data_IF_883879084670
#
_entry.id   IF_883879084670
#
_cell.length_a   1.000
_cell.length_b   1.000
_cell.length_c   1.000
_cell.angle_alpha   90.00
_cell.angle_beta   90.00
_cell.angle_gamma   90.00
#
_symmetry.space_group_name_H-M   'P 1'
#
loop_
_entity.id
_entity.type
_entity.pdbx_description
1 polymer ?
#
# COMPACT_ATOMS: atom_id res chain seq x y z
N UNK A 1 1.50 -9.86 13.89
CA UNK A 1 1.24 -9.23 12.43
C UNK A 1 0.15 -8.77 12.12
N UNK A 2 -0.98 -9.46 12.68
CA UNK A 2 -2.56 -9.40 12.23
C UNK A 2 -3.20 -8.16 12.53
N UNK A 3 -2.64 -8.06 13.98
CA UNK A 3 -3.10 -7.24 14.77
C UNK A 3 -2.71 -5.71 13.93
N UNK A 4 -1.50 -5.54 14.41
CA UNK A 4 -0.81 -4.56 13.28
C UNK A 4 -1.32 -3.60 12.27
N UNK A 5 -1.41 -5.06 11.51
CA UNK A 5 -1.88 -4.33 9.69
C UNK A 5 -3.59 -3.36 10.44
N UNK A 6 -4.23 -4.01 10.85
CA UNK A 6 -5.18 -3.48 11.34
C UNK A 6 -5.47 -2.41 12.08
N UNK A 7 -4.36 -2.20 13.20
CA UNK A 7 -4.36 -1.43 13.79
C UNK A 7 -3.78 0.01 13.37
N UNK A 8 -3.10 -0.19 12.46
CA UNK A 8 -1.96 1.05 11.22
C UNK A 8 -3.36 1.56 10.80
N UNK A 9 -3.99 0.67 9.52
CA UNK A 9 -5.36 1.36 8.84
C UNK A 9 -6.58 2.10 9.83
N UNK A 10 -6.99 1.57 11.07
CA UNK A 10 -7.32 2.34 11.96
C UNK A 10 -6.82 3.15 12.43
N UNK A 11 -5.67 3.47 12.86
CA UNK A 11 -4.60 4.80 12.50
C UNK A 11 -4.58 5.62 11.78
N UNK A 12 -4.61 5.24 10.71
CA UNK A 12 -4.86 6.07 9.63
C UNK A 12 -6.05 6.66 9.63
N UNK A 13 -7.50 5.68 9.38
CA UNK A 13 -9.06 6.19 9.84
C UNK A 13 -8.59 7.49 10.67
N UNK A 14 -8.55 7.05 11.89
CA UNK A 14 -8.68 8.07 13.17
C UNK A 14 -7.86 9.54 13.18
N UNK A 15 -6.98 9.58 11.81
CA UNK A 15 -6.03 10.53 11.88
C UNK A 15 -6.72 11.68 10.93
N UNK A 16 -6.95 10.78 9.92
CA UNK A 16 -7.90 11.49 8.71
C UNK A 16 -9.22 11.95 9.44
N UNK A 17 -9.72 11.51 10.15
CA UNK A 17 -10.75 11.65 11.20
C UNK A 17 -10.99 13.14 11.90
N UNK A 18 -9.84 12.96 12.66
CA UNK A 18 -9.21 14.18 13.24
C UNK A 18 -8.92 15.39 12.45
N UNK A 19 -8.54 15.02 11.25
CA UNK A 19 -8.04 15.96 10.38
C UNK A 19 -8.82 16.42 9.38
N UNK A 20 -9.95 15.62 9.89
CA UNK A 20 -11.22 16.51 9.10
C UNK A 20 -11.14 15.85 7.33
N UNK A 21 -10.74 14.75 7.04
CA UNK A 21 -10.17 13.97 5.69
C UNK A 21 -10.47 12.87 5.79
N UNK A 22 -11.75 12.08 6.70
CA UNK A 22 -11.75 10.70 6.78
C UNK A 22 -13.22 10.51 5.67
N UNK A 23 -14.33 11.76 5.73
CA UNK A 23 -15.18 11.85 4.62
C UNK A 23 -15.21 12.94 3.82
N UNK A 24 -15.59 12.92 2.99
CA UNK A 24 -15.77 14.01 2.08
C UNK A 24 -16.44 15.24 2.09
N UNK A 25 -17.76 15.32 2.80
CA UNK A 25 -18.27 15.87 3.76
C UNK A 25 -17.73 16.74 4.93
N UNK A 26 -16.60 16.25 5.64
CA UNK A 26 -16.10 16.46 6.64
C UNK A 26 -14.82 17.73 6.03
N UNK A 27 -14.04 17.27 4.66
CA UNK A 27 -13.38 17.86 3.99
C UNK A 27 -14.02 19.44 3.76
N UNK A 28 -15.21 19.32 3.17
CA UNK A 28 -16.12 20.48 3.19
C UNK A 28 -16.78 21.05 3.86
N UNK A 29 -17.23 20.54 5.37
CA UNK A 29 -17.51 21.18 6.18
C UNK A 29 -16.04 22.33 7.03
N UNK A 30 -14.88 21.42 7.18
CA UNK A 30 -13.70 21.75 8.01
C UNK A 30 -13.30 22.85 7.10
N UNK A 31 -12.75 22.33 5.80
CA UNK A 31 -11.52 23.26 5.24
C UNK A 31 -12.32 23.38 3.79
N UNK A 32 -13.66 23.67 3.58
CA UNK A 32 -13.98 24.09 2.50
C UNK A 32 -13.41 23.50 1.19
N UNK A 33 -12.74 22.35 1.56
CA UNK A 33 -12.46 21.84 0.20
C UNK A 33 -13.48 20.63 -0.76
N UNK A 34 -14.06 21.56 -2.00
CA UNK A 34 -15.00 20.81 -2.85
C UNK A 34 -14.43 19.85 -3.90
N UNK A 35 -13.25 19.87 -4.06
CA UNK A 35 -12.62 18.85 -5.19
C UNK A 35 -11.07 18.42 -4.33
N UNK A 36 -11.18 17.02 -4.02
CA UNK A 36 -10.34 16.43 -2.92
C UNK A 36 -10.59 15.00 -3.00
N UNK A 37 -9.94 13.96 -1.97
CA UNK A 37 -9.87 12.39 -2.06
C UNK A 37 -9.92 12.59 -0.60
N UNK A 38 -10.98 12.12 -0.02
CA UNK A 38 -11.53 11.78 1.64
C UNK A 38 -10.81 10.15 1.66
N UNK A 39 -10.03 9.50 2.95
CA UNK A 39 -9.90 8.64 3.29
C UNK A 39 -10.76 7.11 2.38
N UNK A 40 -11.66 7.63 2.64
CA UNK A 40 -13.28 6.28 2.27
C UNK A 40 -13.46 6.41 1.12
N UNK A 41 -12.87 7.85 0.53
CA UNK A 41 -12.94 7.23 -1.41
C UNK A 41 -11.51 6.50 -1.46
N UNK A 42 -10.72 6.40 -1.09
CA UNK A 42 -9.44 6.20 -1.66
C UNK A 42 -9.35 4.45 -1.17
N UNK A 43 -9.21 3.79 -2.37
CA UNK A 43 -9.62 2.37 -2.99
C UNK A 43 -8.38 1.07 -2.56
N UNK A 44 -7.02 2.04 -2.67
CA UNK A 44 -6.16 1.52 -1.45
C UNK A 44 -6.23 1.03 -0.34
N UNK A 45 -7.13 2.00 0.41
CA UNK A 45 -7.59 1.64 1.96
C UNK A 45 -8.32 0.48 1.90
N UNK A 46 -8.91 0.41 1.10
CA UNK A 46 -9.87 -0.91 1.00
C UNK A 46 -9.28 -2.31 0.73
N UNK A 47 -8.53 -2.14 -0.34
CA UNK A 47 -7.46 -3.13 -0.86
C UNK A 47 -6.84 -3.68 0.26
N UNK A 48 -6.26 -2.47 1.13
CA UNK A 48 -5.54 -2.85 2.21
C UNK A 48 -6.01 -3.61 3.92
N UNK A 49 -7.29 -3.46 3.92
CA UNK A 49 -8.14 -3.48 4.77
C UNK A 49 -8.62 -5.35 4.61
N UNK A 50 -9.07 -5.47 2.96
CA UNK A 50 -9.94 -6.51 2.58
C UNK A 50 -9.00 -7.69 2.19
N UNK A 51 -7.91 -7.70 1.46
CA UNK A 51 -7.13 -8.41 0.53
C UNK A 51 -5.98 -8.59 1.03
N UNK A 52 -4.47 -7.33 1.27
CA UNK A 52 -3.55 -7.12 1.53
C UNK A 52 -3.47 -7.78 3.37
N UNK A 53 -4.18 -7.35 4.54
CA UNK A 53 -4.05 -7.58 5.77
C UNK A 53 -4.08 -9.06 6.08
N UNK A 54 -5.42 -9.55 5.21
CA UNK A 54 -5.77 -11.13 5.80
C UNK A 54 -4.61 -12.12 4.84
N UNK A 55 -4.16 -11.33 3.71
CA UNK A 55 -3.48 -12.31 2.87
C UNK A 55 -1.76 -12.15 3.49
N UNK A 56 -1.40 -11.18 4.43
CA UNK A 56 -0.05 -10.71 5.37
C UNK A 56 -0.28 -11.84 6.49
N UNK A 57 -1.54 -11.91 7.38
CA UNK A 57 -2.06 -13.10 8.29
C UNK A 57 -1.62 -14.54 7.74
N UNK A 58 -2.24 -14.48 6.80
CA UNK A 58 -1.94 -15.89 5.95
C UNK A 58 -0.37 -16.28 5.86
N UNK A 59 0.12 -15.58 5.22
CA UNK A 59 1.71 -15.70 5.01
C UNK A 59 2.45 -15.99 5.88
N UNK A 60 2.26 -14.68 7.41
CA UNK A 60 3.36 -14.88 8.49
C UNK A 60 2.46 -15.69 9.23
N UNK A 61 1.44 -16.29 8.74
CA UNK A 61 1.30 -17.78 9.63
C UNK A 61 1.63 -19.17 9.12
N UNK A 62 1.58 -18.98 7.81
CA UNK A 62 2.19 -20.13 7.33
C UNK A 62 3.71 -20.10 6.88
N UNK A 63 4.35 -19.31 6.60
CA UNK A 63 5.93 -18.97 6.41
C UNK A 63 6.33 -18.59 7.95
N UNK A 64 7.39 -19.39 8.56
CA UNK A 64 8.18 -19.02 9.10
C UNK A 64 9.26 -18.12 8.60
N UNK A 65 9.12 -16.84 8.97
CA UNK A 65 10.10 -15.72 8.38
C UNK A 65 11.32 -15.56 9.19
N UNK A 66 12.07 -15.61 8.89
CA UNK A 66 13.41 -15.05 9.33
C UNK A 66 13.79 -13.65 9.53
N UNK A 67 12.93 -12.87 10.66
CA UNK A 67 12.75 -11.05 10.71
C UNK A 67 13.97 -10.64 10.56
N UNK A 68 14.98 -11.41 11.70
CA UNK A 68 15.82 -10.88 12.11
C UNK A 68 17.62 -10.82 11.36
N UNK A 69 17.47 -11.48 10.29
CA UNK A 69 18.07 -11.58 9.48
C UNK A 69 18.71 -10.24 8.69
N UNK A 70 19.81 -10.38 8.32
CA UNK A 70 20.87 -8.60 7.82
C UNK A 70 20.29 -8.59 6.13
N UNK A 71 19.32 -9.67 5.46
CA UNK A 71 18.96 -9.55 4.21
C UNK A 71 17.39 -8.87 4.88
N UNK A 72 16.98 -9.63 5.90
CA UNK A 72 15.79 -9.56 6.11
C UNK A 72 15.70 -7.74 6.30
N UNK A 73 16.28 -7.29 7.11
CA UNK A 73 16.44 -6.21 7.80
C UNK A 73 16.90 -5.14 6.62
N UNK A 74 17.87 -5.61 5.73
CA UNK A 74 17.94 -4.60 4.65
C UNK A 74 16.83 -4.48 3.58
N UNK A 75 15.51 -5.78 3.41
CA UNK A 75 14.48 -5.30 2.64
C UNK A 75 13.42 -4.62 3.21
N UNK A 76 13.62 -4.49 4.91
CA UNK A 76 12.61 -3.86 5.51
C UNK A 76 13.46 -2.31 5.08
N UNK A 77 13.96 -2.11 5.12
CA UNK A 77 15.29 -0.56 4.99
C UNK A 77 14.88 0.04 4.06
N UNK A 78 15.03 -1.32 3.10
CA UNK A 78 14.65 -0.82 0.96
C UNK A 78 13.36 -0.34 1.14
N UNK A 79 12.09 -1.09 1.78
CA UNK A 79 10.51 -1.12 1.15
C UNK A 79 10.45 0.36 2.46
N UNK A 80 10.98 0.97 3.32
CA UNK A 80 10.80 2.38 4.40
C UNK A 80 11.50 3.07 3.45
N UNK A 81 12.43 3.27 2.62
CA UNK A 81 13.10 4.25 2.75
C UNK A 81 12.35 4.27 0.80
N UNK A 82 12.26 3.63 -0.07
CA UNK A 82 10.82 3.49 -1.06
C UNK A 82 9.77 4.72 -0.82
N UNK A 83 8.95 3.50 0.28
CA UNK A 83 8.11 4.56 -0.02
C UNK A 83 8.03 5.77 0.98
N UNK A 84 8.76 6.38 1.58
CA UNK A 84 9.17 7.23 2.14
C UNK A 84 9.24 8.07 1.41
N UNK A 85 10.09 7.83 0.03
CA UNK A 85 10.73 8.51 -1.22
C UNK A 85 9.56 8.41 -2.15
N UNK A 86 8.71 8.06 -2.27
CA UNK A 86 7.21 7.94 -2.86
C UNK A 86 6.05 9.42 -2.74
N UNK A 87 6.33 9.28 -0.52
CA UNK A 87 5.56 9.86 -0.46
C UNK A 87 6.06 11.33 -0.63
N UNK A 88 7.31 12.03 -0.16
CA UNK A 88 7.72 13.01 -0.38
C UNK A 88 7.80 13.87 -1.93
N UNK A 89 8.48 12.72 -3.03
CA UNK A 89 8.80 12.85 -4.20
C UNK A 89 7.24 13.32 -5.14
N UNK A 90 6.39 12.44 -4.55
CA UNK A 90 5.51 12.25 -5.46
C UNK A 90 3.73 12.88 -4.69
N UNK A 91 3.62 11.98 -3.52
CA UNK A 91 1.93 11.82 -2.76
C UNK A 91 2.51 13.98 -2.04
N UNK A 92 3.26 14.21 -1.76
CA UNK A 92 3.14 15.58 -0.89
C UNK A 92 3.22 16.69 -1.79
N UNK A 93 3.69 16.93 -3.33
CA UNK A 93 3.55 17.47 -3.98
C UNK A 93 2.21 17.80 -4.82
N UNK A 94 1.59 16.36 -4.98
CA UNK A 94 0.26 16.32 -5.75
C UNK A 94 -0.72 16.62 -4.64
N UNK A 95 -0.43 16.14 -3.30
CA UNK A 95 -1.43 17.15 -2.28
C UNK A 95 -2.05 18.52 -2.30
N UNK A 96 -0.93 19.76 -3.18
CA UNK A 96 -1.00 20.94 -3.39
C UNK A 96 -2.46 20.92 -4.04
N UNK A 97 -2.31 20.04 -5.36
CA UNK A 97 -3.10 20.57 -6.30
C UNK A 97 -4.33 19.66 -6.09
N UNK A 98 -4.38 18.06 -5.57
CA UNK A 98 -5.22 18.08 -5.23
C UNK A 98 -5.32 16.66 -3.79
N UNK A 99 -5.58 17.93 -2.82
CA UNK A 99 -5.57 17.27 -1.28
C UNK A 99 -5.84 16.13 -1.09
N UNK A 100 -5.44 15.55 -0.23
CA UNK A 100 -6.21 13.81 -0.01
C UNK A 100 -5.73 13.68 1.74
N UNK A 101 -6.59 12.54 1.79
CA UNK A 101 -6.11 12.11 3.62
C UNK A 101 -4.97 11.94 3.92
N UNK A 102 -4.20 11.27 2.55
CA UNK A 102 -2.49 11.08 3.84
C UNK A 102 -1.68 11.99 2.73
N UNK A 103 -1.57 13.06 2.41
CA UNK A 103 -1.23 14.09 1.92
C UNK A 103 -2.16 15.11 1.09
N UNK A 104 -1.74 16.54 1.65
CA UNK A 104 -2.62 17.67 1.94
C UNK A 104 -1.22 18.71 1.96
N UNK A 105 -1.51 20.33 1.24
CA UNK A 105 -1.11 21.25 1.31
C UNK A 105 0.35 20.81 1.45
N UNK A 106 0.92 20.02 0.95
CA UNK A 106 2.25 20.10 0.08
C UNK A 106 3.24 19.26 1.27
N UNK A 107 2.45 18.48 2.63
CA UNK A 107 3.01 17.64 3.34
C UNK A 107 2.30 16.66 3.24
N UNK A 108 3.03 14.95 3.92
CA UNK A 108 2.64 14.27 4.21
C UNK A 108 1.79 14.30 5.65
N UNK A 109 0.64 13.52 5.93
CA UNK A 109 0.07 14.05 6.71
C UNK A 109 0.13 12.43 7.92
N UNK A 110 -0.55 12.48 9.22
CA UNK A 110 -0.24 11.75 10.49
C UNK A 110 -0.92 10.25 9.76
N UNK A 111 -1.80 10.55 8.64
CA UNK A 111 -2.19 9.06 7.99
C UNK A 111 -1.24 8.46 6.83
N UNK A 112 -1.01 9.50 6.53
CA UNK A 112 0.39 9.19 5.21
C UNK A 112 1.24 8.70 6.04
N UNK A 113 2.01 8.85 7.26
CA UNK A 113 2.96 8.46 7.90
C UNK A 113 2.78 6.76 8.68
N UNK A 114 1.36 6.38 9.17
CA UNK A 114 0.90 5.67 9.22
C UNK A 114 0.56 4.25 7.84
N UNK A 115 0.28 5.07 7.00
CA UNK A 115 0.30 4.68 5.65
C UNK A 115 1.78 3.87 5.26
N UNK A 116 2.54 4.87 4.96
CA UNK A 116 4.17 4.22 5.20
C UNK A 116 4.45 3.38 5.42
N UNK A 117 4.15 3.44 7.31
CA UNK A 117 4.57 2.43 7.80
C UNK A 117 3.98 0.88 7.75
N UNK A 118 2.66 0.84 7.49
CA UNK A 118 2.16 -0.18 7.06
C UNK A 118 2.50 -0.99 5.25
N UNK A 119 2.39 0.39 4.58
CA UNK A 119 2.99 -0.20 3.34
C UNK A 119 4.64 -1.16 3.06
N UNK A 120 5.38 -0.39 4.03
CA UNK A 120 6.66 -0.98 4.15
C UNK A 120 6.65 -2.26 4.83
N UNK A 121 5.97 -2.48 6.24
CA UNK A 121 5.97 -3.92 6.53
C UNK A 121 5.76 -4.53 5.51
N UNK A 122 4.45 -4.35 5.12
CA UNK A 122 3.65 -5.07 3.84
C UNK A 122 4.35 -5.55 2.65
N UNK A 123 5.37 -4.76 1.58
CA UNK A 123 6.44 -4.73 1.26
C UNK A 123 7.17 -6.00 1.66
N UNK A 124 7.42 -5.74 2.54
CA UNK A 124 8.98 -6.31 3.44
C UNK A 124 8.85 -7.71 3.43
N UNK A 125 6.94 -8.39 3.84
CA UNK A 125 7.01 -9.82 3.90
C UNK A 125 6.58 -10.07 2.41
N UNK A 126 6.08 -9.56 1.84
CA UNK A 126 5.93 -9.88 0.40
C UNK A 126 6.93 -10.44 -0.28
N UNK A 127 7.85 -9.48 -0.16
CA UNK A 127 9.01 -9.50 -0.58
C UNK A 127 9.90 -10.82 -0.36
N UNK A 128 10.11 -10.53 1.55
CA UNK A 128 10.41 -12.30 1.79
C UNK A 128 9.85 -13.26 1.52
N UNK A 129 9.06 -13.46 0.94
CA UNK A 129 8.25 -14.53 0.57
C UNK A 129 8.87 -14.72 -1.16
N UNK A 130 8.45 -13.91 -1.93
CA UNK A 130 9.30 -13.63 -3.23
C UNK A 130 10.65 -14.19 -3.28
N UNK A 131 12.02 -13.73 -2.48
CA UNK A 131 13.10 -13.91 -2.05
C UNK A 131 13.55 -15.48 -2.24
N UNK A 132 12.73 -16.05 -1.29
CA UNK A 132 12.86 -17.85 -0.74
C UNK A 132 14.24 -17.68 0.28
N UNK A 133 14.94 -16.49 0.53
CA UNK A 133 16.09 -16.83 1.21
C UNK A 133 15.75 -16.14 2.58
N UNK A 134 14.71 -16.26 3.37
CA UNK A 134 14.18 -15.54 4.61
C UNK A 134 13.02 -16.63 5.16
N UNK A 135 13.28 -17.66 4.49
CA UNK A 135 11.67 -18.48 5.06
C UNK A 135 12.44 -20.23 5.19
N UNK A 136 11.83 -21.05 6.30
CA UNK A 136 12.29 -21.84 6.72
C UNK A 136 11.37 -23.28 5.29
N UNK A 137 10.81 -22.56 5.00
CA UNK A 137 10.23 -23.30 3.85
C UNK A 137 9.68 -22.35 2.80
N UNK A 138 10.02 -22.71 1.38
CA UNK A 138 10.14 -22.42 0.17
C UNK A 138 8.43 -21.94 -0.28
N UNK A 139 8.17 -20.95 -0.66
CA UNK A 139 6.87 -20.55 -0.56
C UNK A 139 6.29 -21.49 -1.79
N UNK A 140 5.04 -22.13 -1.39
CA UNK A 140 4.40 -22.59 -2.72
C UNK A 140 4.09 -21.90 -3.97
N UNK A 141 3.89 -22.43 -5.16
CA UNK A 141 3.56 -21.44 -6.32
C UNK A 141 2.27 -21.19 -6.59
N UNK A 142 1.21 -21.85 -5.67
CA UNK A 142 0.08 -21.28 -5.98
C UNK A 142 -0.41 -19.98 -4.75
N UNK A 143 0.49 -19.48 -3.22
CA UNK A 143 0.84 -18.71 -2.57
C UNK A 143 1.41 -17.33 -3.33
N UNK A 144 2.59 -17.63 -4.63
CA UNK A 144 3.12 -16.52 -5.22
C UNK A 144 2.08 -16.32 -6.34
N UNK A 145 1.05 -17.35 -6.99
CA UNK A 145 0.06 -16.56 -7.71
C UNK A 145 -1.17 -16.07 -7.44
N UNK A 146 -1.37 -16.54 -5.94
CA UNK A 146 -2.28 -15.18 -5.42
C UNK A 146 -2.10 -14.30 -4.68
N UNK A 147 -0.42 -13.96 -4.18
CA UNK A 147 -0.19 -12.34 -3.81
C UNK A 147 -0.10 -11.91 -5.30
N UNK A 148 0.58 -12.68 -6.25
CA UNK A 148 0.40 -11.71 -7.64
C UNK A 148 -0.89 -11.39 -7.93
N UNK A 149 -2.07 -12.27 -8.10
CA UNK A 149 -3.18 -11.70 -8.20
C UNK A 149 -3.71 -10.48 -7.07
N UNK A 150 -3.59 -10.79 -6.02
CA UNK A 150 -3.96 -9.59 -4.88
C UNK A 150 -2.72 -8.25 -5.54
N UNK A 151 -1.51 -8.40 -5.55
CA UNK A 151 -0.96 -7.18 -5.61
C UNK A 151 -1.55 -6.62 -7.21
N UNK A 152 -1.99 -7.06 -8.39
CA UNK A 152 -2.60 -6.87 -9.19
C UNK A 152 -3.76 -5.73 -9.26
N UNK A 153 -4.59 -6.81 -8.32
CA UNK A 153 -5.82 -5.71 -7.84
C UNK A 153 -5.63 -4.61 -6.67
N UNK A 154 -4.08 -4.71 -5.95
CA UNK A 154 -3.84 -3.26 -5.40
C UNK A 154 -3.05 -2.26 -6.76
N UNK A 155 -2.55 -2.60 -7.48
CA UNK A 155 -2.30 -1.76 -8.91
C UNK A 155 -2.86 -0.96 -9.27
N UNK A 156 -4.31 -1.55 -9.43
CA UNK A 156 -5.57 -1.20 -9.78
C UNK A 156 -5.87 0.31 -9.07
N UNK A 157 -6.72 -0.76 -7.65
CA UNK A 157 -7.26 -0.29 -6.65
C UNK A 157 -6.73 1.10 -5.76
N UNK A 158 -5.41 1.09 -5.95
CA UNK A 158 -3.98 1.78 -4.90
C UNK A 158 -4.30 3.05 -5.76
N UNK A 159 -4.68 3.36 -6.96
CA UNK A 159 -4.40 4.48 -7.61
C UNK A 159 -6.19 5.07 -7.72
N UNK A 160 -7.18 4.23 -7.85
CA UNK A 160 -8.71 4.63 -7.71
C UNK A 160 -8.68 4.64 -6.54
N UNK A 161 -9.64 6.32 -7.25
CA UNK A 161 -10.54 6.63 -5.40
C UNK A 161 -12.18 6.70 -6.16
N UNK A 162 -13.04 6.07 -5.27
CA UNK A 162 -14.41 6.36 -5.31
C UNK A 162 -15.11 7.52 -5.28
N UNK A 163 -14.95 8.43 -6.13
CA UNK A 163 -15.13 9.87 -5.98
C UNK A 163 -15.68 10.20 -7.48
N UNK A 164 -16.80 10.84 -7.78
CA UNK A 164 -17.19 11.85 -9.10
C UNK A 164 -15.98 12.57 -9.43
N UNK A 165 -15.01 12.86 -8.92
CA UNK A 165 -14.24 13.92 -9.65
C UNK A 165 -12.43 13.43 -9.92
N UNK A 166 -13.05 11.64 -9.84
CA UNK A 166 -11.53 11.16 -10.20
C UNK A 166 -11.75 10.55 -11.50
N UNK A 167 -10.32 11.15 -12.01
CA UNK A 167 -10.57 10.38 -13.66
C UNK A 167 -8.88 9.65 -13.70
N UNK A 168 -9.36 8.00 -14.43
CA UNK A 168 -8.08 7.28 -15.09
C UNK A 168 -7.79 8.07 -15.89
N UNK A 169 -6.54 8.82 -15.21
CA UNK A 169 -5.52 10.13 -16.60
C UNK A 169 -4.36 8.83 -17.48
N UNK A 170 -3.65 9.16 -18.13
CA UNK A 170 -3.24 8.19 -19.00
C UNK A 170 -2.00 7.66 -18.20
N UNK A 171 -1.26 9.11 -17.59
CA UNK A 171 -0.28 8.57 -16.62
C UNK A 171 -0.52 7.36 -15.78
N UNK A 172 -1.63 7.61 -14.81
CA UNK A 172 -2.09 6.45 -13.90
C UNK A 172 -2.18 5.22 -14.84
N UNK A 173 -2.53 5.08 -15.88
CA UNK A 173 -3.19 4.13 -16.74
C UNK A 173 -1.87 3.20 -17.08
N UNK A 174 -0.85 4.13 -17.19
CA UNK A 174 0.61 3.32 -17.58
C UNK A 174 1.55 3.15 -16.22
N UNK A 175 0.86 3.59 -15.26
CA UNK A 175 1.35 2.96 -13.85
C UNK A 175 0.87 1.80 -13.31
N UNK A 176 -0.08 1.87 -13.76
CA UNK A 176 -1.26 0.57 -13.21
C UNK A 176 -0.33 -0.72 -14.21
N UNK A 177 -1.04 -0.56 -15.65
CA UNK A 177 0.03 -1.42 -16.50
C UNK A 177 1.29 -1.53 -16.41
N UNK A 178 2.27 -0.80 -16.08
CA UNK A 178 3.57 -1.36 -15.61
C UNK A 178 3.55 -2.08 -14.36
N UNK A 179 3.07 -1.99 -13.34
CA UNK A 179 3.14 -2.36 -11.93
C UNK A 179 2.58 -3.66 -12.18
N UNK A 180 1.78 -4.29 -12.56
CA UNK A 180 1.18 -5.29 -13.36
C UNK A 180 2.30 -6.03 -13.62
N UNK A 181 2.69 -5.65 -14.97
CA UNK A 181 3.24 -6.32 -15.91
C UNK A 181 5.02 -6.70 -14.98
N UNK A 182 5.35 -5.64 -14.13
CA UNK A 182 6.32 -5.69 -13.30
C UNK A 182 6.34 -7.15 -12.09
N UNK A 183 4.77 -7.43 -11.92
CA UNK A 183 4.45 -8.33 -10.67
C UNK A 183 4.95 -9.36 -11.59
N UNK A 184 4.24 -9.79 -12.67
CA UNK A 184 3.94 -10.85 -13.38
C UNK A 184 5.15 -11.51 -14.18
N UNK A 185 5.78 -10.47 -13.97
CA UNK A 185 7.53 -10.69 -14.99
C UNK A 185 7.75 -11.48 -13.95
N UNK A 186 8.06 -10.57 -12.60
CA UNK A 186 9.20 -11.29 -11.29
C UNK A 186 8.04 -12.82 -10.97
N UNK A 187 6.86 -13.01 -11.16
CA UNK A 187 6.81 -14.23 -11.15
C UNK A 187 6.64 -15.17 -11.64
N UNK A 188 6.63 -14.73 -12.96
CA UNK A 188 6.77 -16.12 -13.70
C UNK A 188 8.62 -16.50 -13.72
N UNK A 189 9.10 -15.28 -13.48
CA UNK A 189 11.13 -15.94 -13.33
C UNK A 189 11.00 -17.03 -11.89
N UNK A 190 10.00 -16.40 -10.90
CA UNK A 190 10.02 -16.96 -9.94
C UNK A 190 9.67 -18.70 -10.39
N UNK A 191 8.50 -18.61 -10.70
CA UNK A 191 7.90 -19.66 -10.92
C UNK A 191 8.90 -20.91 -12.01
N UNK A 192 9.19 -19.67 -12.60
CA UNK A 192 10.31 -20.91 -13.58
C UNK A 192 11.75 -21.22 -12.84
N UNK A 193 12.23 -20.65 -12.08
CA UNK A 193 13.67 -21.29 -11.40
C UNK A 193 13.59 -22.06 -9.84
N UNK A 194 11.70 -22.13 -9.22
CA UNK A 194 11.26 -23.05 -8.25
C UNK A 194 10.27 -23.59 -8.54
#
# INVERSE_FOLDING_TARGET
MAIVGYELILLQYVSAFVDGFATHEQMKRVHKITRGYSFMEHGGVWTDAVFITPWLIYLVGKYDFIYTSATSILVLTASFVVWTALAFLAYAPEGLIMPEAHAHNGYITAAGYFHIVYAGLSSWIMAMMYLGMMTNKLAGRYDIAITSSILSLLAFFGVVKFSKHWEMTKAVRIQIIAEIAVIWITTVLWLWNN
#
